data_IF_008491611536
#
_entry.id   IF_008491611536
#
_cell.length_a   1.000
_cell.length_b   1.000
_cell.length_c   1.000
_cell.angle_alpha   90.00
_cell.angle_beta   90.00
_cell.angle_gamma   90.00
#
_symmetry.space_group_name_H-M   'P 1'
#
loop_
_entity.id
_entity.type
_entity.pdbx_description
1 polymer ?
#
# COMPACT_ATOMS: atom_id res chain seq x y z
N UNK A 1 -29.98 -7.60 7.45
CA UNK A 1 -30.51 -6.23 8.22
C UNK A 1 -29.53 -5.21 7.40
N UNK A 2 -29.37 -4.39 7.72
CA UNK A 2 -28.48 -3.48 7.07
C UNK A 2 -27.10 -3.20 8.05
N UNK A 3 -25.54 -3.74 7.59
CA UNK A 3 -24.48 -3.82 8.32
C UNK A 3 -23.70 -3.02 7.89
N UNK A 4 -23.01 -2.09 8.42
CA UNK A 4 -22.10 -1.12 8.40
C UNK A 4 -20.66 -2.27 8.46
N UNK A 5 -19.92 -1.67 7.74
CA UNK A 5 -18.97 -2.56 7.74
C UNK A 5 -17.44 -1.40 7.03
N UNK A 6 -16.38 -1.41 7.43
CA UNK A 6 -14.98 -1.15 6.89
C UNK A 6 -14.99 -1.10 5.10
N UNK A 7 -15.27 -2.46 4.84
CA UNK A 7 -15.20 -2.96 3.25
C UNK A 7 -16.43 -3.84 3.32
N UNK A 8 -16.73 -4.21 1.47
CA UNK A 8 -17.35 -5.46 1.22
C UNK A 8 -16.78 -5.87 -0.20
N UNK A 9 -17.19 -7.23 0.05
CA UNK A 9 -16.71 -7.56 -1.15
C UNK A 9 -18.11 -8.54 -2.31
N UNK A 10 -17.90 -8.78 -3.36
CA UNK A 10 -18.91 -9.05 -4.54
C UNK A 10 -20.19 -10.49 -3.85
N UNK A 11 -19.69 -10.92 -2.43
CA UNK A 11 -20.69 -12.10 -1.80
C UNK A 11 -21.30 -11.28 -0.74
N UNK A 12 -20.86 -9.80 -0.41
CA UNK A 12 -21.68 -9.18 0.84
C UNK A 12 -22.72 -7.82 0.37
N UNK A 13 -23.38 -7.28 1.42
CA UNK A 13 -24.29 -6.48 0.88
C UNK A 13 -24.00 -5.44 2.18
N UNK A 14 -22.49 -5.51 2.75
CA UNK A 14 -22.28 -4.29 3.88
C UNK A 14 -22.36 -3.13 2.89
N UNK A 15 -22.91 -2.26 3.72
CA UNK A 15 -23.07 -0.93 3.58
C UNK A 15 -21.56 -0.27 3.90
N UNK A 16 -20.53 0.12 2.79
CA UNK A 16 -19.32 0.86 3.30
C UNK A 16 -19.63 1.98 3.64
N UNK A 17 -18.30 2.11 4.83
CA UNK A 17 -18.13 4.01 5.31
C UNK A 17 -16.48 3.89 5.52
N UNK A 18 -16.23 5.32 5.81
CA UNK A 18 -14.57 5.50 5.94
C UNK A 18 -14.54 4.70 7.31
N UNK A 19 -13.27 4.00 7.17
CA UNK A 19 -12.83 3.39 8.53
C UNK A 19 -11.90 4.23 9.35
N UNK A 20 -11.75 3.60 10.51
CA UNK A 20 -11.21 4.63 11.73
C UNK A 20 -10.06 5.10 11.74
N UNK A 21 -9.11 5.03 11.03
CA UNK A 21 -7.81 5.35 10.31
C UNK A 21 -7.59 6.45 10.07
N UNK A 22 -9.00 7.07 9.37
CA UNK A 22 -9.15 8.41 8.54
C UNK A 22 -9.00 9.44 10.08
N UNK A 23 -9.33 9.07 10.94
CA UNK A 23 -9.29 9.78 12.43
C UNK A 23 -7.60 9.38 13.03
N UNK A 24 -6.96 9.00 12.42
CA UNK A 24 -5.55 8.76 12.65
C UNK A 24 -5.84 7.10 13.35
N UNK A 25 -4.21 6.52 13.69
CA UNK A 25 -4.24 5.15 14.40
C UNK A 25 -3.03 5.79 15.67
N UNK A 26 -3.41 6.12 17.04
CA UNK A 26 -2.57 6.67 17.65
C UNK A 26 -1.26 5.39 17.92
N UNK A 27 -1.76 4.13 18.29
CA UNK A 27 -0.95 3.12 19.05
C UNK A 27 0.31 2.82 17.90
N UNK A 28 0.12 3.02 16.71
CA UNK A 28 1.35 3.48 16.06
C UNK A 28 1.26 4.53 15.78
N UNK A 29 1.03 5.45 15.99
CA UNK A 29 2.08 7.15 15.59
C UNK A 29 1.12 7.19 14.23
N UNK A 30 0.21 7.02 13.93
CA UNK A 30 -0.69 7.38 12.51
C UNK A 30 -1.49 8.19 12.80
N UNK A 31 -0.82 9.84 11.76
CA UNK A 31 -1.73 10.71 12.26
C UNK A 31 -3.10 10.77 12.00
N UNK A 32 -4.54 11.49 11.94
CA UNK A 32 -5.77 11.94 11.09
C UNK A 32 -5.16 12.18 9.78
N UNK A 33 -5.79 11.69 8.84
CA UNK A 33 -5.69 11.94 7.38
C UNK A 33 -5.57 13.58 6.98
N UNK A 34 -6.55 14.58 7.48
CA UNK A 34 -6.33 15.93 7.36
C UNK A 34 -5.15 16.69 7.47
N UNK A 35 -4.21 16.22 8.56
CA UNK A 35 -2.86 16.65 8.76
C UNK A 35 -1.92 15.72 7.68
N UNK A 36 -2.08 14.61 8.11
CA UNK A 36 -0.87 13.54 7.10
C UNK A 36 -1.35 13.71 5.97
N UNK A 37 -2.09 14.29 5.02
CA UNK A 37 -2.20 14.03 3.74
C UNK A 37 -1.02 15.54 3.15
N UNK A 38 -1.50 16.38 4.11
CA UNK A 38 -0.54 17.31 3.69
C UNK A 38 0.86 17.01 3.84
N UNK A 39 1.43 16.26 5.16
CA UNK A 39 2.67 15.53 5.24
C UNK A 39 2.90 15.27 4.18
N UNK A 40 2.49 14.14 3.47
CA UNK A 40 2.45 13.38 2.28
C UNK A 40 2.57 14.41 0.69
N UNK A 41 1.70 15.61 0.86
CA UNK A 41 1.94 16.01 -0.26
C UNK A 41 3.39 17.44 0.02
N UNK A 42 3.98 17.49 1.10
CA UNK A 42 4.85 18.07 1.42
C UNK A 42 6.23 16.93 0.99
N UNK A 43 6.08 15.96 1.21
CA UNK A 43 7.31 15.18 1.30
C UNK A 43 7.27 14.56 0.30
N UNK A 44 5.98 14.46 -0.83
CA UNK A 44 6.30 14.26 -2.42
C UNK A 44 7.26 15.74 -2.87
N UNK A 45 7.25 16.47 -2.41
CA UNK A 45 7.92 17.78 -3.24
C UNK A 45 9.78 17.83 -2.76
N UNK A 46 9.72 16.92 -1.68
CA UNK A 46 11.15 16.82 -1.51
C UNK A 46 11.91 15.79 -2.54
N UNK A 47 11.18 15.31 -3.65
CA UNK A 47 12.29 14.51 -4.91
C UNK A 47 11.62 14.60 -5.82
N UNK A 48 11.95 15.15 -6.83
CA UNK A 48 11.36 14.54 -8.12
C UNK A 48 10.80 13.57 -8.52
N UNK A 49 9.98 13.19 -9.29
CA UNK A 49 9.88 11.66 -9.82
C UNK A 49 10.47 10.93 -10.56
N UNK A 50 11.84 11.51 -11.23
CA UNK A 50 12.91 10.86 -11.80
C UNK A 50 13.71 10.70 -11.38
N UNK A 51 13.92 10.84 -10.05
CA UNK A 51 14.73 11.09 -8.60
C UNK A 51 14.67 9.91 -7.58
N UNK A 52 13.04 9.56 -8.19
CA UNK A 52 12.89 8.28 -7.07
C UNK A 52 13.89 7.14 -7.31
N UNK A 53 13.92 6.44 -6.36
CA UNK A 53 14.10 4.84 -6.89
C UNK A 53 13.40 3.66 -7.36
N UNK A 54 14.40 3.54 -8.88
CA UNK A 54 13.25 2.84 -9.92
C UNK A 54 12.86 1.35 -9.54
N UNK A 55 12.12 1.16 -8.25
CA UNK A 55 11.78 0.14 -7.62
C UNK A 55 10.60 0.38 -7.33
N UNK A 56 9.96 -1.49 -7.18
CA UNK A 56 8.30 -1.25 -7.15
C UNK A 56 8.53 -1.35 -5.28
N UNK A 57 7.73 -0.70 -4.21
CA UNK A 57 8.26 -0.68 -2.50
C UNK A 57 7.08 -0.98 -1.92
N UNK A 58 7.22 -2.16 -1.13
CA UNK A 58 6.10 -2.24 -0.08
C UNK A 58 6.91 -2.34 1.26
N UNK A 59 6.02 -2.03 2.63
CA UNK A 59 6.52 -2.16 3.78
C UNK A 59 5.09 -2.22 4.56
N UNK A 60 5.62 -3.41 5.27
CA UNK A 60 3.85 -3.88 6.21
C UNK A 60 4.11 -5.56 6.64
N UNK A 61 3.83 -5.75 7.74
CA UNK A 61 3.25 -6.71 8.33
C UNK A 61 2.87 -7.56 7.29
N UNK A 62 3.71 -8.81 7.12
CA UNK A 62 3.21 -10.30 5.93
C UNK A 62 2.10 -11.13 6.44
N UNK A 63 2.27 -11.14 7.60
CA UNK A 63 1.98 -12.59 8.69
C UNK A 63 0.45 -12.68 8.99
N UNK A 64 -0.47 -11.53 8.39
CA UNK A 64 -1.83 -11.08 8.74
C UNK A 64 -2.52 -11.60 7.28
N UNK A 65 -1.85 -12.18 6.13
CA UNK A 65 -2.24 -12.69 4.94
C UNK A 65 -1.58 -13.69 4.11
N UNK A 66 -1.83 -15.08 3.39
CA UNK A 66 -1.03 -15.52 2.93
C UNK A 66 -1.04 -15.02 1.48
N UNK A 67 -1.46 -14.03 0.87
CA UNK A 67 -0.88 -12.88 -0.66
C UNK A 67 0.21 -12.05 -0.08
N UNK A 68 0.63 -11.65 1.70
CA UNK A 68 1.29 -10.90 1.75
C UNK A 68 2.49 -11.49 2.03
N UNK A 69 2.34 -12.32 2.59
CA UNK A 69 3.49 -13.74 3.07
C UNK A 69 4.27 -13.81 1.55
N UNK A 70 3.46 -14.54 0.47
CA UNK A 70 3.98 -14.82 -0.74
C UNK A 70 4.60 -13.31 -1.60
N UNK A 71 4.09 -12.40 -0.96
CA UNK A 71 4.77 -11.15 -1.72
C UNK A 71 6.52 -10.73 -1.44
N UNK A 72 7.21 -11.33 -0.42
CA UNK A 72 8.28 -11.56 0.30
C UNK A 72 9.04 -12.66 -0.35
N UNK A 73 8.34 -13.18 -1.61
CA UNK A 73 9.23 -13.92 -2.46
C UNK A 73 9.58 -13.40 -3.82
N UNK A 74 9.28 -12.09 -4.07
CA UNK A 74 9.63 -11.47 -5.12
C UNK A 74 10.53 -10.40 -5.05
N UNK A 75 10.88 -10.39 -3.44
CA UNK A 75 12.57 -9.63 -2.71
C UNK A 75 13.35 -10.47 -3.88
N UNK A 76 14.31 -9.54 -4.32
CA UNK A 76 15.75 -9.91 -4.60
C UNK A 76 16.21 -10.97 -4.09
N UNK A 77 17.11 -11.95 -5.37
CA UNK A 77 17.83 -13.11 -5.00
C UNK A 77 19.21 -13.14 -5.93
N UNK A 78 20.40 -13.44 -5.18
CA UNK A 78 21.56 -13.63 -6.14
C UNK A 78 21.35 -13.83 -7.38
N UNK A 79 19.87 -14.47 -8.29
CA UNK A 79 20.16 -15.19 -9.34
C UNK A 79 18.40 -14.50 -10.12
N UNK A 80 18.00 -13.84 -9.16
CA UNK A 80 16.32 -12.98 -9.84
C UNK A 80 16.39 -11.83 -8.81
N UNK A 81 16.29 -10.80 -10.01
CA UNK A 81 15.43 -9.26 -9.17
C UNK A 81 13.91 -9.30 -10.13
N UNK A 82 12.93 -8.81 -9.21
CA UNK A 82 11.65 -8.53 -9.72
C UNK A 82 11.58 -7.16 -9.75
N UNK A 83 12.35 -6.08 -9.40
CA UNK A 83 12.22 -4.97 -9.50
C UNK A 83 11.61 -4.70 -7.83
N UNK A 84 10.90 -5.24 -7.20
CA UNK A 84 10.71 -5.51 -6.02
C UNK A 84 11.24 -5.42 -4.60
N UNK A 85 10.97 -4.25 -4.07
CA UNK A 85 11.73 -4.27 -2.45
C UNK A 85 10.63 -4.24 -1.44
N UNK A 86 10.37 -5.27 -0.83
CA UNK A 86 9.43 -5.47 0.03
C UNK A 86 10.63 -5.93 1.22
N UNK A 87 9.38 -5.17 2.40
CA UNK A 87 10.19 -5.02 4.21
C UNK A 87 8.99 -5.20 4.88
N UNK A 88 9.78 -6.13 5.48
CA UNK A 88 8.87 -6.62 6.92
C UNK A 88 8.51 -5.48 8.35
N UNK A 89 7.37 -5.27 8.13
CA UNK A 89 6.87 -3.94 9.52
C UNK A 89 6.50 -4.77 10.48
N UNK A 90 7.32 -4.37 11.56
CA UNK A 90 7.26 -4.81 13.20
C UNK A 90 7.63 -3.94 14.13
N UNK A 91 5.53 -3.59 14.48
CA UNK A 91 5.15 -2.92 14.83
C UNK A 91 5.66 -3.12 16.43
N UNK A 92 6.11 -3.98 16.84
CA UNK A 92 6.64 -4.04 18.39
C UNK A 92 7.86 -3.48 18.61
N UNK A 93 8.83 -4.21 17.53
CA UNK A 93 10.36 -2.89 17.96
C UNK A 93 9.99 -1.73 17.26
N UNK A 94 8.96 -1.20 16.30
CA UNK A 94 8.92 -0.19 15.94
C UNK A 94 8.12 0.88 17.42
N UNK A 95 7.79 0.08 18.03
CA UNK A 95 7.03 1.39 19.33
C UNK A 95 8.11 1.12 20.40
N UNK A 96 9.01 0.21 20.42
CA UNK A 96 10.78 0.50 21.02
C UNK A 96 11.16 1.72 20.53
N UNK A 97 11.34 1.96 19.28
CA UNK A 97 11.47 2.78 18.60
C UNK A 97 11.30 4.00 18.44
N UNK A 98 10.16 4.42 18.78
CA UNK A 98 9.51 5.54 18.84
C UNK A 98 9.01 5.43 17.18
N UNK A 99 8.63 4.61 16.63
CA UNK A 99 7.87 4.24 15.17
C UNK A 99 8.72 5.37 14.26
N UNK A 100 10.31 5.96 14.66
CA UNK A 100 10.97 6.58 13.29
C UNK A 100 11.18 6.10 11.70
N UNK A 101 10.82 4.41 11.79
CA UNK A 101 10.85 4.20 10.55
C UNK A 101 9.85 3.53 10.04
N UNK A 102 8.36 4.20 10.88
CA UNK A 102 7.22 3.96 10.05
C UNK A 102 6.59 5.24 9.55
N UNK A 103 7.23 6.56 9.62
CA UNK A 103 6.78 7.69 8.96
C UNK A 103 6.57 7.27 7.47
N UNK A 104 4.98 7.37 7.03
CA UNK A 104 4.84 7.44 5.91
C UNK A 104 4.55 8.58 4.67
N UNK A 105 5.35 9.01 5.51
CA UNK A 105 5.56 10.76 4.56
C UNK A 105 6.94 10.63 3.95
N UNK A 106 7.98 9.78 4.60
CA UNK A 106 9.34 9.85 4.14
C UNK A 106 9.54 8.13 2.95
N UNK A 107 8.30 7.22 3.09
CA UNK A 107 8.36 6.47 2.06
C UNK A 107 7.81 6.25 1.02
N UNK A 108 7.71 7.97 0.48
CA UNK A 108 7.04 8.27 -1.10
C UNK A 108 8.59 8.07 -2.12
N UNK A 109 9.56 7.69 -1.72
CA UNK A 109 10.76 8.10 -2.40
C UNK A 109 10.99 6.86 -3.01
N UNK A 110 10.35 5.72 -3.20
CA UNK A 110 10.26 4.87 -4.72
C UNK A 110 9.20 5.68 -5.78
N UNK A 111 9.46 5.13 -7.28
CA UNK A 111 8.76 5.36 -7.88
C UNK A 111 7.30 4.66 -8.03
N UNK A 112 7.80 3.26 -7.59
CA UNK A 112 6.36 2.47 -7.75
C UNK A 112 5.81 2.14 -6.25
N UNK A 113 4.46 1.92 -6.29
CA UNK A 113 4.63 1.57 -4.69
C UNK A 113 3.37 0.53 -4.66
N UNK A 114 3.68 -0.61 -4.08
CA UNK A 114 2.40 -1.87 -3.57
C UNK A 114 1.54 -1.79 -3.07
N UNK A 115 0.14 -1.99 -3.47
CA UNK A 115 -0.62 -2.27 -2.73
C UNK A 115 -1.63 -3.57 -2.49
N UNK A 116 -1.38 -4.05 -1.31
CA UNK A 116 -2.17 -5.32 -1.53
C UNK A 116 -2.47 -6.02 -0.15
N UNK A 117 -3.68 -6.41 -0.23
CA UNK A 117 -4.80 -7.00 1.04
C UNK A 117 -3.98 -7.29 1.76
N UNK A 118 -4.89 -7.14 3.20
CA UNK A 118 -4.17 -8.32 4.25
C UNK A 118 -5.64 -9.29 4.95
N UNK A 119 -5.84 -9.22 5.79
CA UNK A 119 -6.97 -10.28 6.01
C UNK A 119 -8.23 -10.02 5.45
N UNK A 120 -8.16 -8.33 4.58
CA UNK A 120 -9.32 -8.23 4.24
C UNK A 120 -8.71 -6.96 3.20
N UNK A 121 -9.58 -6.03 3.13
CA UNK A 121 -8.86 -4.20 2.88
C UNK A 121 -7.97 -3.80 3.61
N UNK A 122 -6.91 -3.28 3.12
CA UNK A 122 -5.72 -2.66 3.82
C UNK A 122 -5.55 -1.13 3.58
N UNK A 123 -5.60 -0.79 4.76
CA UNK A 123 -5.88 0.65 5.53
C UNK A 123 -4.77 1.63 5.00
N UNK A 124 -3.79 0.54 4.24
CA UNK A 124 -2.75 1.45 3.58
C UNK A 124 -3.03 1.99 2.40
N UNK A 125 -4.22 1.67 1.61
CA UNK A 125 -4.49 2.28 0.41
C UNK A 125 -4.82 3.60 -0.10
N UNK A 126 -5.23 4.52 0.59
CA UNK A 126 -5.06 5.57 0.73
C UNK A 126 -3.85 6.36 0.66
N UNK A 127 -2.94 6.15 1.67
CA UNK A 127 -1.13 6.33 2.31
C UNK A 127 -0.10 6.46 0.63
N UNK A 128 -0.74 5.04 -0.06
CA UNK A 128 -0.03 4.48 -1.33
C UNK A 128 -0.24 5.31 -2.01
N UNK A 129 -1.68 5.82 -2.29
CA UNK A 129 -2.24 6.66 -3.85
C UNK A 129 -1.36 8.26 -3.25
N UNK A 130 -1.60 8.77 -1.96
CA UNK A 130 -1.05 10.11 -1.81
C UNK A 130 0.40 9.98 -2.13
N UNK A 131 1.14 8.95 -2.10
CA UNK A 131 2.30 9.41 -2.17
C UNK A 131 2.86 9.62 -3.36
N UNK A 132 2.30 10.10 -4.51
CA UNK A 132 2.38 10.83 -6.12
C UNK A 132 3.35 9.50 -6.51
N UNK A 133 3.09 8.70 -6.20
CA UNK A 133 3.82 6.99 -7.11
C UNK A 133 3.11 6.36 -8.01
N UNK A 134 3.76 5.58 -8.68
CA UNK A 134 2.45 4.82 -9.39
C UNK A 134 2.07 3.95 -8.73
N UNK A 135 1.13 3.67 -8.34
CA UNK A 135 0.58 2.99 -7.41
C UNK A 135 0.21 1.76 -7.74
N UNK A 136 0.71 0.21 -7.95
CA UNK A 136 0.57 -1.19 -8.17
C UNK A 136 -0.31 -1.86 -7.54
N UNK A 137 -1.25 -1.50 -7.72
CA UNK A 137 -2.29 -2.10 -6.65
C UNK A 137 -2.98 -3.98 -7.51
N UNK A 138 -2.07 -5.19 -6.38
CA UNK A 138 -2.42 -6.34 -6.28
C UNK A 138 -3.96 -6.51 -6.10
N UNK A 139 -4.57 -7.12 -7.77
CA UNK A 139 -6.14 -7.20 -7.62
C UNK A 139 -6.67 -7.29 -6.36
N UNK A 140 -7.72 -6.75 -6.08
CA UNK A 140 -8.52 -6.36 -4.68
C UNK A 140 -9.58 -7.22 -4.93
N UNK A 141 -9.81 -8.14 -3.58
CA UNK A 141 -10.99 -8.37 -3.61
C UNK A 141 -11.66 -7.84 -2.68
N UNK A 142 -11.45 -6.85 -2.16
CA UNK A 142 -12.29 -5.94 -0.75
C UNK A 142 -12.57 -4.93 -1.51
N UNK A 143 -13.39 -4.11 -1.71
CA UNK A 143 -13.44 -2.77 -1.90
C UNK A 143 -14.35 -1.42 -0.29
N UNK A 144 -13.44 -0.62 0.02
CA UNK A 144 -14.27 0.28 0.20
C UNK A 144 -15.07 1.48 -0.16
N UNK A 145 -15.37 2.89 0.79
CA UNK A 145 -16.19 3.31 0.40
C UNK A 145 -15.48 4.40 -0.49
N UNK A 146 -14.12 4.25 -1.29
CA UNK A 146 -13.40 5.10 -2.51
C UNK A 146 -13.02 4.80 -3.60
N UNK A 147 -12.51 3.07 -3.11
CA UNK A 147 -12.00 2.18 -3.99
C UNK A 147 -12.52 1.97 -5.10
N UNK A 148 -13.91 1.94 -5.31
CA UNK A 148 -14.75 1.46 -6.39
C UNK A 148 -14.71 2.40 -7.40
N UNK A 149 -14.30 3.48 -7.08
CA UNK A 149 -14.15 4.57 -8.40
C UNK A 149 -12.49 4.88 -8.28
N UNK A 150 -12.15 3.86 -7.74
CA UNK A 150 -10.50 3.94 -8.60
C UNK A 150 -10.47 2.92 -10.06
N UNK A 151 -10.10 3.45 -11.12
CA UNK A 151 -9.85 2.68 -12.48
C UNK A 151 -8.88 2.30 -12.98
N UNK A 152 -8.38 0.90 -13.04
CA UNK A 152 -7.14 0.32 -13.52
C UNK A 152 -6.54 1.32 -14.96
N UNK A 153 -5.54 1.12 -14.94
CA UNK A 153 -4.61 2.21 -15.86
C UNK A 153 -5.06 3.40 -16.24
N UNK A 154 -6.01 3.94 -15.21
CA UNK A 154 -6.21 5.61 -15.13
C UNK A 154 -5.61 6.40 -13.59
N UNK A 155 -5.91 5.39 -12.40
CA UNK A 155 -5.42 5.93 -11.32
C UNK A 155 -4.53 4.70 -10.63
N UNK A 156 -4.44 3.36 -11.20
CA UNK A 156 -2.98 2.54 -11.03
C UNK A 156 -3.06 1.91 -11.87
N UNK A 157 -1.77 0.86 -11.73
CA UNK A 157 -1.73 0.21 -12.36
C UNK A 157 -2.12 -1.72 -12.15
N UNK A 158 -3.08 -2.09 -12.46
CA UNK A 158 -3.32 -3.59 -11.85
C UNK A 158 -2.58 -4.71 -11.66
N UNK A 159 -2.10 -5.20 -10.95
CA UNK A 159 -0.85 -6.63 -10.74
C UNK A 159 -1.76 -8.09 -10.70
N UNK A 160 -1.75 -9.18 -10.88
CA UNK A 160 -2.10 -9.93 -11.05
C UNK A 160 -1.92 -10.58 -9.94
N UNK A 161 -2.66 -11.29 -9.40
CA UNK A 161 -2.80 -12.20 -7.77
C UNK A 161 -1.55 -13.52 -8.23
N UNK A 162 -2.39 -14.24 -8.93
CA UNK A 162 -1.47 -15.62 -9.18
C UNK A 162 -0.14 -15.00 -9.88
N UNK A 163 0.32 -14.57 -10.14
CA UNK A 163 1.57 -13.85 -10.77
C UNK A 163 2.52 -12.97 -10.57
N UNK A 164 2.28 -12.10 -9.19
CA UNK A 164 2.49 -11.11 -9.04
C UNK A 164 4.03 -10.18 -8.88
N UNK A 165 4.97 -11.66 -9.26
CA UNK A 165 6.23 -11.10 -8.67
C UNK A 165 6.68 -10.67 -10.26
N UNK A 166 5.99 -11.69 -11.54
CA UNK A 166 6.09 -11.14 -12.76
C UNK A 166 5.77 -9.80 -13.40
N UNK A 167 4.30 -10.03 -12.70
CA UNK A 167 3.31 -8.81 -13.07
C UNK A 167 4.11 -7.33 -12.62
N UNK A 168 4.42 -7.21 -11.43
CA UNK A 168 5.49 -6.41 -10.56
C UNK A 168 6.57 -5.84 -11.48
N UNK A 169 7.35 -6.94 -12.06
CA UNK A 169 8.68 -6.73 -12.70
C UNK A 169 7.98 -5.52 -14.24
N UNK A 170 7.13 -6.36 -14.56
CA UNK A 170 6.77 -6.06 -16.25
C UNK A 170 5.83 -4.43 -15.99
N UNK A 171 5.19 -3.81 -14.65
CA UNK A 171 5.34 -2.74 -14.70
C UNK A 171 6.18 -1.80 -14.54
N UNK A 172 7.60 -1.95 -13.51
CA UNK A 172 8.33 -1.51 -13.29
C UNK A 172 9.01 -1.46 -14.75
N UNK A 173 9.80 -2.23 -15.42
CA UNK A 173 10.17 -2.19 -16.73
C UNK A 173 9.39 -1.55 -17.80
N UNK A 174 8.12 -1.48 -17.92
CA UNK A 174 7.67 -0.65 -19.14
C UNK A 174 8.00 1.32 -18.79
N UNK A 175 7.64 1.47 -17.41
CA UNK A 175 7.78 2.95 -16.98
C UNK A 175 9.15 3.18 -16.88
#
# INVERSE_FOLDING_TARGET
>A
PPLFRYCGDDNTYDIVFPDWSFWGWAEINIKPWELLSKELKEGNKKMRWTEREPYAYWKGNPFVAPTRMDLLSCNPTDKQDWHARVYVQNWAEEAQHGFKQSSLADQCIHRYKIYIEGSAWSVSEKYILACDSVSLIVDPHYYDFFSRSLMPMQHYWPISEDNKCRSIKYAVEWG
#
